data_IF_584679357586
#
_entry.id   IF_584679357586
#
_cell.length_a   1.000
_cell.length_b   1.000
_cell.length_c   1.000
_cell.angle_alpha   90.00
_cell.angle_beta   90.00
_cell.angle_gamma   90.00
#
_symmetry.space_group_name_H-M   'P 1'
#
loop_
_entity.id
_entity.type
_entity.pdbx_description
1 polymer ?
#
# COMPACT_ATOMS: atom_id res chain seq x y z
N UNK A 1 -0.24 -7.66 -0.77
CA UNK A 1 0.26 -8.13 0.76
C UNK A 1 -0.40 -7.38 1.98
N UNK A 2 -0.90 -7.69 3.08
CA UNK A 2 -1.16 -6.89 3.88
C UNK A 2 -0.06 -6.03 4.64
N UNK A 3 1.18 -6.75 4.93
CA UNK A 3 1.94 -6.50 5.89
C UNK A 3 2.19 -4.55 4.95
N UNK A 4 2.29 -4.47 4.12
CA UNK A 4 3.17 -3.43 3.12
C UNK A 4 1.64 -2.23 3.01
N UNK A 5 0.59 -2.53 3.41
CA UNK A 5 -0.52 -1.51 3.82
C UNK A 5 -0.58 -0.88 5.25
N UNK A 6 -0.57 0.90 4.98
CA UNK A 6 -0.15 1.31 5.98
C UNK A 6 -1.50 2.30 5.57
N UNK A 7 -2.23 3.00 7.06
CA UNK A 7 -3.12 3.96 7.04
C UNK A 7 -2.68 5.09 7.64
N UNK A 8 -2.67 6.22 7.20
CA UNK A 8 -1.87 7.50 8.05
C UNK A 8 -3.25 8.46 7.38
N UNK A 9 -3.18 9.39 8.61
CA UNK A 9 -4.23 10.86 8.23
C UNK A 9 -2.63 11.89 8.30
N UNK A 10 -2.45 12.34 6.75
CA UNK A 10 -1.92 13.59 6.37
C UNK A 10 -2.33 14.71 6.68
N UNK A 11 -1.20 15.74 7.76
CA UNK A 11 -1.93 17.36 7.17
C UNK A 11 -1.63 17.85 6.30
N UNK A 12 -2.81 19.11 5.88
CA UNK A 12 -2.84 19.74 4.63
C UNK A 12 -1.25 20.76 4.91
N UNK A 13 -0.93 20.98 3.67
CA UNK A 13 0.29 21.65 3.55
C UNK A 13 -0.24 23.23 3.30
N UNK A 14 0.48 23.86 4.62
CA UNK A 14 0.20 25.28 4.92
C UNK A 14 0.50 26.41 4.04
N UNK A 15 1.26 25.56 2.89
CA UNK A 15 2.35 26.67 2.17
C UNK A 15 1.55 26.65 0.62
N UNK A 16 0.69 26.31 0.73
CA UNK A 16 -0.06 25.63 -0.67
C UNK A 16 -1.57 27.18 -0.98
N UNK A 17 -1.37 27.70 -1.75
CA UNK A 17 -2.43 28.79 -2.40
C UNK A 17 -2.72 27.82 -3.74
N UNK A 18 -4.43 27.88 -3.57
CA UNK A 18 -4.70 27.19 -4.22
C UNK A 18 -5.10 28.57 -5.97
N UNK A 19 -4.83 29.52 -5.81
CA UNK A 19 -5.12 30.67 -6.51
C UNK A 19 -3.57 30.62 -7.81
N UNK A 20 -2.43 30.11 -7.66
CA UNK A 20 -1.29 30.05 -8.21
C UNK A 20 -1.28 28.80 -9.04
N UNK A 21 -2.15 28.00 -8.95
CA UNK A 21 -1.85 26.71 -9.73
C UNK A 21 -2.99 26.41 -10.12
N UNK A 22 -2.91 25.58 -11.60
CA UNK A 22 -3.92 25.29 -12.80
C UNK A 22 -5.33 24.35 -12.16
N UNK A 23 -5.38 24.00 -11.10
CA UNK A 23 -6.40 23.09 -10.69
C UNK A 23 -7.13 23.71 -9.33
N UNK A 24 -8.11 23.30 -9.66
CA UNK A 24 -9.49 23.28 -9.12
C UNK A 24 -9.59 22.89 -7.84
N UNK A 25 -8.31 22.86 -7.06
CA UNK A 25 -8.46 21.73 -5.97
C UNK A 25 -8.29 22.97 -4.94
N UNK A 26 -8.62 22.53 -3.69
CA UNK A 26 -8.57 23.53 -2.12
C UNK A 26 -8.00 22.98 -1.55
N UNK A 27 -7.09 22.24 -1.29
CA UNK A 27 -6.39 21.58 -0.35
C UNK A 27 -5.32 20.25 -0.88
N UNK A 28 -3.86 21.00 -0.46
CA UNK A 28 -2.49 20.28 -1.03
C UNK A 28 -2.14 19.04 0.29
N UNK A 29 -1.90 17.78 -0.20
CA UNK A 29 -0.79 16.75 1.12
C UNK A 29 -0.24 16.36 1.04
N UNK A 30 0.83 16.71 0.98
CA UNK A 30 2.16 16.40 0.81
C UNK A 30 2.62 14.38 1.07
N UNK A 31 2.69 13.30 0.24
CA UNK A 31 3.16 12.36 0.70
C UNK A 31 3.72 11.97 1.66
N UNK A 32 3.18 11.01 2.64
CA UNK A 32 4.51 10.53 3.51
C UNK A 32 5.74 10.43 2.69
N UNK A 33 7.17 10.27 3.59
CA UNK A 33 8.32 10.11 3.60
C UNK A 33 9.15 8.83 4.50
N UNK A 34 8.12 9.06 5.59
CA UNK A 34 8.46 8.03 6.12
C UNK A 34 7.33 7.55 7.30
N UNK A 35 7.07 6.08 7.04
CA UNK A 35 7.31 5.40 6.09
C UNK A 35 6.77 5.53 4.23
N UNK A 36 8.34 5.49 3.82
CA UNK A 36 8.09 5.96 2.28
C UNK A 36 7.09 5.24 1.60
N UNK A 37 6.03 6.13 1.27
CA UNK A 37 4.76 5.84 0.39
C UNK A 37 5.20 5.53 -1.29
N UNK A 38 4.99 4.38 -2.00
CA UNK A 38 5.15 3.69 -2.99
C UNK A 38 3.95 4.08 -4.08
N UNK A 39 3.09 3.42 -3.42
CA UNK A 39 1.95 3.86 -4.09
C UNK A 39 0.46 4.21 -3.32
N UNK A 40 -0.43 4.99 -3.80
CA UNK A 40 -2.07 5.04 -2.82
C UNK A 40 -2.49 4.37 -3.50
N UNK A 41 -3.24 3.54 -2.43
CA UNK A 41 -4.22 2.86 -2.63
C UNK A 41 -5.73 3.28 -1.80
N UNK A 42 -6.10 4.04 -1.16
CA UNK A 42 -7.00 4.62 -1.04
C UNK A 42 -6.91 6.38 -0.02
N UNK A 43 -8.02 7.05 -0.68
CA UNK A 43 -7.49 8.28 -0.23
C UNK A 43 -9.38 8.41 0.29
N UNK A 44 -9.40 8.93 1.54
CA UNK A 44 -10.93 8.68 2.62
C UNK A 44 -11.34 7.14 2.20
N UNK A 45 -12.53 7.72 2.16
CA UNK A 45 -13.22 6.61 1.35
C UNK A 45 -13.67 6.10 0.33
N UNK A 46 -12.48 6.58 -0.40
CA UNK A 46 -12.29 5.79 -1.72
C UNK A 46 -13.56 6.86 -3.20
N UNK A 47 -14.23 7.21 -2.33
CA UNK A 47 -15.21 8.40 -3.32
C UNK A 47 -14.61 9.66 -3.41
N UNK A 48 -13.58 10.01 -2.44
CA UNK A 48 -12.66 11.54 -2.94
C UNK A 48 -12.39 11.46 -4.30
N UNK A 49 -12.76 12.69 -4.71
CA UNK A 49 -11.87 12.90 -6.03
C UNK A 49 -10.19 13.69 -5.96
N UNK A 50 -9.22 13.21 -6.43
CA UNK A 50 -8.15 13.69 -6.23
C UNK A 50 -7.30 13.63 -7.38
N UNK A 51 -6.19 14.39 -7.42
CA UNK A 51 -5.06 14.52 -8.52
C UNK A 51 -4.22 14.04 -7.63
N UNK A 52 -2.95 13.48 -8.26
CA UNK A 52 -1.77 13.24 -8.07
C UNK A 52 -0.81 13.92 -8.90
N UNK A 53 0.17 14.48 -8.03
CA UNK A 53 1.22 15.37 -9.12
C UNK A 53 2.49 15.46 -8.32
N UNK A 54 3.71 14.66 -8.42
CA UNK A 54 4.75 14.27 -8.10
C UNK A 54 4.40 13.98 -6.83
N UNK A 55 5.00 14.37 -5.49
CA UNK A 55 5.07 14.21 -4.25
C UNK A 55 3.74 14.92 -3.40
N UNK A 56 2.75 15.31 -4.07
CA UNK A 56 1.68 15.68 -3.71
C UNK A 56 -0.12 15.31 -3.70
N UNK A 57 -0.75 15.38 -2.94
CA UNK A 57 -1.93 15.04 -3.71
C UNK A 57 -3.26 16.06 -3.16
N UNK A 58 -3.79 16.50 -4.53
CA UNK A 58 -4.09 17.26 -4.17
C UNK A 58 -5.77 16.72 -3.94
N UNK A 59 -7.18 17.61 -3.45
CA UNK A 59 -8.32 17.40 -3.12
C UNK A 59 -9.27 18.57 -2.48
N UNK A 60 -10.76 18.58 -2.85
CA UNK A 60 -11.31 19.35 -1.71
C UNK A 60 -11.38 19.07 -0.52
N UNK A 61 -11.24 17.78 -0.02
CA UNK A 61 -11.54 17.41 1.82
C UNK A 61 -10.28 18.44 2.62
N UNK A 62 -11.29 18.81 3.39
CA UNK A 62 -10.00 18.87 4.63
C UNK A 62 -9.70 17.92 5.50
N UNK A 63 -9.80 16.94 5.02
CA UNK A 63 -9.71 15.67 6.26
C UNK A 63 -8.94 14.95 4.96
N UNK A 64 -7.32 14.11 5.15
CA UNK A 64 -7.26 13.43 4.52
C UNK A 64 -6.67 11.99 5.05
N UNK A 65 -7.57 11.14 4.94
CA UNK A 65 -6.77 9.39 5.42
C UNK A 65 -6.35 8.50 4.04
N UNK A 66 -5.20 8.92 3.79
CA UNK A 66 -4.38 7.92 2.99
C UNK A 66 -4.19 6.34 3.54
N UNK A 67 -4.48 5.69 2.42
CA UNK A 67 -4.13 4.29 2.87
C UNK A 67 -3.05 3.87 1.63
N UNK A 68 -1.92 3.69 2.02
CA UNK A 68 -0.52 3.20 0.94
C UNK A 68 -0.06 2.20 1.43
N UNK A 69 0.82 1.92 0.48
CA UNK A 69 1.96 0.84 0.41
C UNK A 69 2.94 1.13 0.70
N UNK A 70 3.29 1.16 1.78
CA UNK A 70 4.68 1.48 2.47
C UNK A 70 5.88 1.09 1.78
N UNK A 71 7.35 1.87 1.74
CA UNK A 71 8.46 1.00 1.65
C UNK A 71 8.86 -0.23 2.81
N UNK A 72 8.81 -1.06 2.92
CA UNK A 72 8.74 -2.06 4.07
C UNK A 72 11.22 -2.29 3.91
N UNK A 73 11.79 -2.08 4.63
CA UNK A 73 13.02 -1.76 4.75
C UNK A 73 13.58 -3.00 5.40
N UNK A 74 13.18 -3.18 6.23
CA UNK A 74 13.15 -4.69 6.91
C UNK A 74 12.71 -5.74 6.85
N UNK A 75 13.57 -6.72 6.41
CA UNK A 75 12.87 -8.09 6.05
C UNK A 75 11.89 -8.86 6.69
N UNK A 76 12.53 -8.64 7.95
CA UNK A 76 11.76 -9.33 9.29
C UNK A 76 10.32 -8.75 9.12
N UNK A 77 9.69 -7.53 8.66
CA UNK A 77 8.45 -7.25 8.17
C UNK A 77 7.73 -7.82 7.31
N UNK A 78 8.37 -8.46 6.53
CA UNK A 78 7.62 -9.58 5.36
C UNK A 78 6.66 -10.92 5.54
N UNK A 79 5.54 -10.60 5.60
CA UNK A 79 5.22 -12.15 5.50
C UNK A 79 5.88 -12.84 4.84
N UNK A 80 5.50 -14.34 5.56
CA UNK A 80 6.74 -15.40 5.06
C UNK A 80 6.51 -15.78 3.43
N UNK A 81 4.79 -15.56 3.32
CA UNK A 81 4.34 -15.77 2.00
C UNK A 81 4.88 -15.19 0.66
N UNK A 82 5.12 -14.20 1.56
CA UNK A 82 5.75 -12.99 0.18
C UNK A 82 6.67 -13.44 -0.07
N UNK A 83 7.98 -13.90 1.04
CA UNK A 83 9.44 -13.67 0.75
C UNK A 83 9.44 -15.11 0.00
N UNK A 84 8.49 -16.31 -0.16
CA UNK A 84 8.45 -17.69 -0.92
C UNK A 84 7.95 -16.95 -2.13
N UNK A 85 7.17 -15.92 -2.08
CA UNK A 85 6.52 -15.20 -3.89
C UNK A 85 7.71 -14.81 -4.45
N UNK A 86 8.53 -14.08 -3.64
CA UNK A 86 9.62 -13.44 -4.39
C UNK A 86 10.56 -14.22 -4.72
N UNK A 87 10.90 -15.31 -4.00
CA UNK A 87 12.22 -15.97 -4.27
C UNK A 87 11.95 -16.81 -5.49
N UNK A 88 10.68 -17.37 -5.78
CA UNK A 88 10.11 -18.50 -6.43
C UNK A 88 10.00 -16.95 -8.26
N UNK A 89 8.87 -16.27 -7.96
CA UNK A 89 9.40 -15.12 -8.89
C UNK A 89 10.74 -14.95 -9.65
N UNK A 90 11.90 -14.74 -8.63
CA UNK A 90 13.05 -14.82 -9.59
C UNK A 90 13.54 -15.79 -10.12
N UNK A 91 13.29 -17.39 -9.35
CA UNK A 91 13.34 -18.06 -10.17
C UNK A 91 12.91 -18.44 -11.05
N UNK A 92 11.83 -18.02 -11.31
CA UNK A 92 11.26 -18.07 -13.05
C UNK A 92 11.92 -17.50 -13.90
N UNK A 93 11.97 -16.44 -12.87
CA UNK A 93 12.99 -14.99 -14.31
C UNK A 93 14.47 -16.03 -14.60
N UNK A 94 14.85 -16.27 -13.73
CA UNK A 94 16.51 -16.84 -14.08
C UNK A 94 16.25 -18.39 -14.37
N UNK A 95 15.54 -19.33 -14.76
CA UNK A 95 15.31 -20.42 -15.26
C UNK A 95 14.97 -20.62 -16.34
N UNK A 96 14.56 -19.23 -17.13
CA UNK A 96 14.65 -19.62 -18.89
C UNK A 96 16.05 -19.11 -19.62
N UNK A 97 16.63 -18.21 -19.05
CA UNK A 97 18.14 -17.66 -19.36
C UNK A 97 19.16 -18.69 -19.12
N UNK A 98 19.00 -19.48 -17.97
CA UNK A 98 19.85 -20.49 -17.53
C UNK A 98 19.84 -21.75 -18.29
N UNK A 99 18.43 -22.25 -18.05
CA UNK A 99 18.18 -23.59 -17.98
C UNK A 99 17.54 -24.14 -19.63
N UNK A 100 17.17 -22.89 -20.22
CA UNK A 100 16.34 -23.19 -21.28
C UNK A 100 15.19 -24.08 -21.96
N UNK A 101 15.02 -24.53 -20.49
CA UNK A 101 13.98 -25.30 -20.18
C UNK A 101 12.13 -24.80 -19.91
N UNK A 102 11.54 -25.01 -20.86
CA UNK A 102 10.03 -24.17 -20.83
C UNK A 102 9.37 -25.20 -20.27
N UNK A 103 9.86 -26.71 -19.74
CA UNK A 103 8.99 -27.15 -18.85
C UNK A 103 9.09 -27.13 -17.41
N UNK A 104 10.41 -26.15 -17.17
CA UNK A 104 10.71 -26.35 -15.67
C UNK A 104 10.23 -25.07 -15.62
N UNK A 105 10.56 -23.99 -16.52
CA UNK A 105 9.80 -22.64 -16.25
C UNK A 105 7.92 -22.89 -15.60
N UNK A 106 6.96 -23.85 -16.75
CA UNK A 106 5.90 -23.96 -16.64
C UNK A 106 5.08 -24.59 -15.23
N UNK A 107 6.09 -25.09 -15.00
CA UNK A 107 5.82 -26.32 -13.64
C UNK A 107 5.93 -24.54 -12.51
N UNK A 108 6.55 -24.44 -11.82
CA UNK A 108 7.09 -23.33 -11.59
C UNK A 108 6.27 -22.42 -11.20
N UNK A 109 5.99 -21.90 -12.78
CA UNK A 109 4.93 -20.71 -12.57
C UNK A 109 3.78 -21.32 -11.97
N UNK A 110 3.18 -22.13 -12.34
CA UNK A 110 1.87 -23.28 -11.77
C UNK A 110 1.99 -23.24 -10.54
N UNK A 111 3.15 -23.59 -9.69
CA UNK A 111 3.33 -23.48 -8.23
C UNK A 111 3.00 -22.37 -7.73
N UNK A 112 3.76 -21.32 -8.34
CA UNK A 112 3.58 -19.79 -7.77
C UNK A 112 2.10 -19.74 -7.48
N UNK A 113 1.20 -19.60 -8.96
CA UNK A 113 -0.39 -19.26 -9.13
C UNK A 113 -1.23 -20.11 -8.48
N UNK A 114 -0.78 -21.52 -8.16
CA UNK A 114 -1.80 -22.31 -7.54
C UNK A 114 -1.53 -22.49 -5.92
N UNK A 115 -0.49 -22.77 -5.50
CA UNK A 115 -0.15 -22.44 -3.99
C UNK A 115 0.33 -21.25 -3.33
N UNK A 116 1.32 -20.92 -3.69
CA UNK A 116 1.70 -19.91 -2.86
C UNK A 116 0.99 -18.15 -2.59
N UNK A 117 0.43 -18.20 -3.96
CA UNK A 117 -0.67 -17.33 -4.17
C UNK A 117 -2.12 -17.31 -3.69
N UNK A 118 -2.47 -18.93 -3.80
CA UNK A 118 -3.74 -18.56 -3.32
C UNK A 118 -4.04 -18.66 -2.02
N UNK A 119 -3.09 -19.41 -1.05
CA UNK A 119 -2.83 -19.36 0.38
C UNK A 119 -2.41 -17.88 0.52
N UNK A 120 -1.43 -16.83 0.34
CA UNK A 120 -1.51 -15.75 0.36
C UNK A 120 -2.52 -14.57 0.33
N UNK A 121 -3.35 -15.19 -0.72
CA UNK A 121 -5.16 -14.35 -0.65
C UNK A 121 -5.74 -14.86 0.38
N UNK A 122 -6.03 -16.28 1.04
CA UNK A 122 -6.76 -17.18 2.09
C UNK A 122 -5.98 -16.07 3.47
N UNK A 123 -5.04 -16.08 3.44
CA UNK A 123 -4.14 -15.38 4.71
C UNK A 123 -4.64 -13.76 4.82
N UNK A 124 -4.83 -13.28 3.37
CA UNK A 124 -4.59 -11.36 3.74
C UNK A 124 -6.42 -11.55 3.73
N UNK A 125 -7.26 -12.49 3.90
CA UNK A 125 -8.37 -12.32 4.00
C UNK A 125 -8.64 -13.01 5.51
N UNK A 126 -7.84 -13.58 5.69
CA UNK A 126 -8.15 -13.42 6.99
C UNK A 126 -7.77 -13.00 8.13
N UNK A 127 -6.91 -12.07 7.86
CA UNK A 127 -6.18 -11.24 8.52
C UNK A 127 -6.91 -9.55 8.50
N UNK A 128 -7.99 -9.84 9.28
CA UNK A 128 -8.85 -8.73 9.83
C UNK A 128 -7.63 -7.82 10.74
N UNK A 129 -7.35 -6.89 10.70
CA UNK A 129 -6.46 -5.72 11.18
C UNK A 129 -7.98 -5.50 11.84
N UNK A 130 -6.83 -4.84 13.42
CA UNK A 130 -7.99 -3.90 14.49
C UNK A 130 -7.88 -3.10 14.31
N UNK A 131 -9.40 -1.97 14.19
CA UNK A 131 -9.48 -0.86 14.06
C UNK A 131 -8.99 -0.62 15.19
N UNK A 132 -7.42 0.34 15.09
CA UNK A 132 -7.28 1.17 16.16
C UNK A 132 -8.48 1.71 17.32
N UNK A 133 -8.81 1.45 18.73
CA UNK A 133 -10.02 1.18 19.04
C UNK A 133 -10.46 2.66 19.34
N UNK A 134 -11.75 3.15 19.22
CA UNK A 134 -12.75 4.18 19.16
C UNK A 134 -11.90 4.45 20.51
N UNK A 135 -11.74 5.51 20.90
CA UNK A 135 -11.34 6.82 22.21
C UNK A 135 -12.57 6.88 22.67
N UNK A 136 -13.44 6.21 23.82
CA UNK A 136 -14.83 6.26 24.29
C UNK A 136 -14.21 7.44 25.13
N UNK A 137 -14.53 9.27 24.86
CA UNK A 137 -14.41 9.87 25.76
C UNK A 137 -15.91 10.20 26.46
N UNK A 138 -15.80 9.37 27.45
CA UNK A 138 -17.19 9.55 28.12
C UNK A 138 -17.11 8.44 28.97
N UNK A 139 -15.48 8.66 30.29
CA UNK A 139 -15.93 8.19 31.59
C UNK A 139 -14.57 9.04 31.99
N UNK A 140 -14.56 10.22 31.96
CA UNK A 140 -13.80 11.24 32.75
C UNK A 140 -13.97 12.33 32.72
N UNK A 141 -14.83 12.33 33.98
CA UNK A 141 -15.12 13.75 34.00
C UNK A 141 -16.64 13.71 35.50
N UNK A 142 -16.29 13.34 36.89
CA UNK A 142 -16.61 13.79 37.85
C UNK A 142 -18.02 12.71 38.54
#
# INVERSE_FOLDING_TARGET
>A
WPCAKHTKAITSDADYDPDDFSFTYEYRYPLPSNPYCLKIRKVNDGTTEYAKEGRYIYTNDSTCELVYTKRITDTNEFDPLLADAISLHLAIKLSFPLMQDKSVRDELIEYLYKIVLLQAKQQAAGEKFVEKGKYNVRQAGR
#
